data_IF_386990822381
#
_entry.id   IF_386990822381
#
_cell.length_a   1.000
_cell.length_b   1.000
_cell.length_c   1.000
_cell.angle_alpha   90.00
_cell.angle_beta   90.00
_cell.angle_gamma   90.00
#
_symmetry.space_group_name_H-M   'P 1'
#
loop_
_entity.id
_entity.type
_entity.pdbx_description
1 polymer ?
#
# COMPACT_ATOMS: atom_id res chain seq x y z
N UNK A 1 -13.20 -20.32 24.41
CA UNK A 1 -13.19 -20.19 22.88
C UNK A 1 -11.75 -19.69 23.24
N UNK A 2 -10.67 -20.14 22.97
CA UNK A 2 -9.47 -19.49 22.90
C UNK A 2 -9.11 -18.98 21.35
N UNK A 3 -8.92 -17.64 21.21
CA UNK A 3 -8.71 -17.30 19.32
C UNK A 3 -7.41 -16.70 19.43
N UNK A 4 -6.51 -17.57 18.62
CA UNK A 4 -5.04 -17.44 18.48
C UNK A 4 -5.13 -15.71 17.76
N UNK A 5 -3.95 -14.91 18.20
CA UNK A 5 -3.65 -13.53 17.31
C UNK A 5 -3.38 -13.76 16.19
N UNK A 6 -4.11 -13.49 15.24
CA UNK A 6 -3.64 -13.21 13.72
C UNK A 6 -2.95 -12.63 13.51
N UNK A 7 -2.37 -12.62 12.08
CA UNK A 7 -1.35 -12.13 11.89
C UNK A 7 -2.25 -10.85 11.10
N UNK A 8 -3.23 -11.06 10.64
CA UNK A 8 -4.04 -10.03 9.98
C UNK A 8 -5.18 -9.12 10.99
N UNK A 9 -4.83 -7.82 10.57
CA UNK A 9 -6.34 -6.62 10.92
C UNK A 9 -7.65 -7.25 10.66
N UNK A 10 -8.18 -7.96 12.06
CA UNK A 10 -9.30 -7.98 11.64
C UNK A 10 -10.33 -6.65 11.85
N UNK A 11 -11.55 -6.02 10.85
CA UNK A 11 -12.61 -5.33 11.21
C UNK A 11 -14.06 -5.92 11.06
N UNK A 12 -14.67 -5.14 11.75
CA UNK A 12 -16.01 -5.37 11.66
C UNK A 12 -17.03 -5.29 10.32
N UNK A 13 -17.94 -5.37 10.27
CA UNK A 13 -18.61 -5.10 9.29
C UNK A 13 -18.95 -3.37 8.70
N UNK A 14 -18.92 -2.74 9.57
CA UNK A 14 -18.80 -1.19 9.56
C UNK A 14 -17.68 -0.58 9.34
N UNK A 15 -16.03 -1.29 9.18
CA UNK A 15 -14.87 -1.33 8.79
C UNK A 15 -14.30 -0.96 10.57
N UNK A 16 -14.79 -0.90 11.44
CA UNK A 16 -14.51 -0.57 12.88
C UNK A 16 -13.26 -1.84 13.20
N UNK A 17 -12.25 -1.59 13.89
CA UNK A 17 -10.93 -2.58 14.33
C UNK A 17 -11.34 -2.26 15.89
N UNK A 18 -10.75 -3.45 16.28
CA UNK A 18 -10.71 -3.51 18.12
C UNK A 18 -9.65 -4.16 18.85
N UNK A 19 -8.55 -3.65 19.42
CA UNK A 19 -7.93 -4.16 20.22
C UNK A 19 -8.39 -4.18 21.88
N UNK A 20 -7.67 -5.65 22.53
CA UNK A 20 -7.89 -5.40 23.66
C UNK A 20 -6.25 -4.98 24.12
N UNK A 21 -6.75 -3.96 25.25
CA UNK A 21 -5.81 -3.20 26.43
C UNK A 21 -6.32 -3.43 27.97
N UNK A 22 -5.73 -4.57 28.32
CA UNK A 22 -5.67 -5.00 29.77
C UNK A 22 -7.36 -5.66 29.35
N UNK A 23 -8.11 -5.12 30.30
CA UNK A 23 -9.33 -5.85 30.86
C UNK A 23 -10.22 -5.33 29.45
N UNK A 24 -10.51 -4.07 28.61
CA UNK A 24 -11.03 -3.51 27.62
C UNK A 24 -10.82 -3.65 26.70
N UNK A 25 -11.93 -3.49 25.33
CA UNK A 25 -11.33 -3.55 24.40
C UNK A 25 -11.84 -1.97 23.85
N UNK A 26 -10.70 -1.41 22.82
CA UNK A 26 -10.58 -0.09 22.29
C UNK A 26 -10.62 -0.21 21.13
N UNK A 27 -11.93 0.72 20.32
CA UNK A 27 -12.00 1.02 19.02
C UNK A 27 -10.50 1.91 18.52
N UNK A 28 -10.01 1.23 17.46
CA UNK A 28 -8.71 1.93 16.84
C UNK A 28 -8.92 2.94 15.87
N UNK A 29 -8.12 3.94 15.98
CA UNK A 29 -8.06 5.25 14.89
C UNK A 29 -7.99 4.46 13.33
N UNK A 30 -8.08 5.38 12.57
CA UNK A 30 -7.55 4.98 11.04
C UNK A 30 -6.07 4.68 11.62
N UNK A 31 -5.43 5.73 12.12
CA UNK A 31 -4.08 5.95 12.22
C UNK A 31 -3.28 4.78 12.85
N UNK A 32 -3.72 4.54 14.01
CA UNK A 32 -3.87 3.43 14.69
C UNK A 32 -4.09 1.75 13.96
N UNK A 33 -4.89 1.73 13.09
CA UNK A 33 -4.96 0.91 12.53
C UNK A 33 -4.12 0.33 11.52
N UNK A 34 -3.49 1.05 10.66
CA UNK A 34 -2.14 1.72 9.76
C UNK A 34 -0.86 1.30 10.70
N UNK A 35 -0.86 1.38 11.42
CA UNK A 35 0.35 1.22 12.72
C UNK A 35 0.09 0.05 12.95
N UNK A 36 -0.57 -0.81 13.06
CA UNK A 36 -0.90 -2.21 13.94
C UNK A 36 -0.92 -3.42 12.18
N UNK A 37 -0.99 -2.47 11.10
CA UNK A 37 -0.97 -3.54 9.43
C UNK A 37 0.83 -3.22 9.49
N UNK A 38 1.25 -2.65 9.57
CA UNK A 38 2.41 -2.40 9.19
C UNK A 38 3.47 -3.09 10.89
N UNK A 39 2.92 -2.79 12.34
CA UNK A 39 3.79 -3.88 12.89
C UNK A 39 3.33 -5.39 13.27
N UNK A 40 2.10 -6.21 12.12
CA UNK A 40 2.09 -7.44 11.90
C UNK A 40 2.50 -7.55 10.81
N UNK A 41 3.00 -7.05 10.09
CA UNK A 41 3.67 -7.24 8.61
C UNK A 41 2.86 -7.54 7.76
N UNK A 42 1.38 -6.93 7.68
CA UNK A 42 0.38 -7.01 6.87
C UNK A 42 0.64 -6.30 5.47
N UNK A 43 1.45 -4.94 5.99
CA UNK A 43 1.56 -3.98 4.62
C UNK A 43 3.52 -3.30 4.87
N UNK A 44 4.24 -3.90 3.71
CA UNK A 44 5.48 -3.14 3.47
C UNK A 44 5.34 -1.82 3.25
N UNK A 45 6.35 -0.95 3.88
CA UNK A 45 5.95 0.58 3.09
C UNK A 45 6.71 0.50 1.96
N UNK A 46 6.63 -0.37 0.88
CA UNK A 46 7.07 -0.45 -0.35
C UNK A 46 6.03 -0.93 -1.16
N UNK A 47 4.80 -1.15 -0.69
CA UNK A 47 3.68 -1.74 -1.29
C UNK A 47 2.55 -1.09 -1.54
N UNK A 48 2.65 0.24 -0.94
CA UNK A 48 1.44 0.89 -0.86
C UNK A 48 0.94 1.72 -2.36
N UNK A 49 0.64 0.86 -2.91
CA UNK A 49 -0.20 1.75 -4.38
C UNK A 49 -0.90 2.89 -3.68
N UNK A 50 -0.35 4.42 -4.02
CA UNK A 50 -0.64 5.48 -3.35
C UNK A 50 -2.36 5.70 -3.43
N UNK A 51 -3.38 5.50 -2.99
CA UNK A 51 -4.47 5.88 -3.25
C UNK A 51 -4.90 6.73 -4.23
N UNK A 52 -5.58 6.94 -5.13
CA UNK A 52 -5.18 7.84 -6.47
C UNK A 52 -4.43 9.03 -6.82
N UNK A 53 -2.69 7.88 -6.95
CA UNK A 53 -1.72 8.23 -7.83
C UNK A 53 -2.29 7.82 -9.13
N UNK A 54 -2.62 8.94 -9.82
CA UNK A 54 -2.57 9.52 -11.70
C UNK A 54 -1.59 8.86 -12.28
N UNK A 55 -1.58 8.83 -13.74
CA UNK A 55 -0.52 8.94 -14.64
C UNK A 55 -0.21 9.92 -14.56
N UNK A 56 -0.51 11.12 -13.95
CA UNK A 56 -0.14 12.65 -13.73
C UNK A 56 0.85 12.86 -12.78
N UNK A 57 0.98 12.28 -11.68
CA UNK A 57 1.87 12.00 -10.35
C UNK A 57 3.18 11.57 -11.41
N UNK A 58 3.13 10.72 -12.40
CA UNK A 58 4.95 10.53 -12.37
C UNK A 58 5.68 11.73 -13.14
N UNK A 59 6.98 11.66 -12.91
CA UNK A 59 7.73 12.36 -13.36
C UNK A 59 8.20 11.80 -14.43
N UNK A 60 7.85 12.47 -15.33
CA UNK A 60 8.22 11.66 -17.22
C UNK A 60 9.65 12.07 -17.59
N UNK A 61 10.53 12.87 -16.64
CA UNK A 61 12.06 12.91 -16.64
C UNK A 61 12.45 12.17 -15.95
N UNK A 62 11.86 11.19 -15.50
CA UNK A 62 13.14 10.26 -14.59
C UNK A 62 12.39 9.21 -15.66
N UNK A 63 11.47 8.85 -16.21
CA UNK A 63 10.68 8.03 -16.63
C UNK A 63 12.05 8.25 -18.15
N UNK A 64 11.82 9.04 -19.19
CA UNK A 64 12.64 9.40 -19.97
C UNK A 64 14.49 9.04 -19.96
N UNK A 65 14.86 9.47 -18.64
CA UNK A 65 16.43 8.94 -18.54
C UNK A 65 16.53 7.48 -18.32
N UNK A 66 15.73 7.16 -17.71
CA UNK A 66 15.53 5.53 -17.50
C UNK A 66 15.40 4.91 -18.78
N UNK A 67 14.84 5.10 -19.33
CA UNK A 67 14.55 4.85 -20.84
C UNK A 67 15.98 4.70 -22.03
N UNK A 68 16.57 5.95 -21.31
CA UNK A 68 18.06 5.90 -22.19
C UNK A 68 18.76 4.80 -21.85
N UNK A 69 18.96 5.16 -20.36
CA UNK A 69 20.00 3.76 -19.60
C UNK A 69 19.59 2.76 -20.54
N UNK A 70 18.35 2.30 -20.24
CA UNK A 70 18.22 1.16 -21.21
C UNK A 70 18.37 0.41 -22.33
N UNK A 71 18.74 1.52 -23.13
CA UNK A 71 18.52 1.64 -24.59
C UNK A 71 16.94 1.30 -25.43
N UNK A 72 16.02 2.47 -24.37
CA UNK A 72 14.65 2.01 -25.29
C UNK A 72 14.50 3.06 -26.28
N UNK A 73 14.05 2.81 -27.34
CA UNK A 73 14.62 3.42 -28.83
C UNK A 73 12.92 4.26 -29.07
N UNK A 74 11.42 4.01 -28.10
CA UNK A 74 10.21 4.83 -27.91
C UNK A 74 10.21 5.35 -27.12
N UNK A 75 9.31 6.54 -27.13
CA UNK A 75 9.05 7.55 -25.92
C UNK A 75 8.89 6.69 -24.68
N UNK A 76 9.13 7.76 -23.59
CA UNK A 76 8.87 7.07 -22.60
C UNK A 76 7.13 7.36 -21.92
N UNK A 77 6.47 7.81 -22.34
CA UNK A 77 4.93 7.42 -22.27
C UNK A 77 4.81 5.91 -23.32
N UNK A 78 5.31 5.25 -24.07
CA UNK A 78 4.94 4.17 -24.77
C UNK A 78 5.45 3.04 -24.05
N UNK A 79 6.97 3.45 -23.01
CA UNK A 79 7.53 2.25 -22.06
C UNK A 79 6.69 2.60 -21.09
N UNK A 80 6.03 3.10 -20.13
CA UNK A 80 4.94 3.73 -19.20
C UNK A 80 3.62 2.54 -19.56
N UNK A 81 3.39 2.58 -20.66
CA UNK A 81 1.76 2.40 -21.28
C UNK A 81 2.49 0.67 -21.27
N UNK A 82 3.59 0.12 -21.37
CA UNK A 82 3.69 -1.09 -21.91
C UNK A 82 4.07 -2.04 -20.09
N UNK A 83 4.28 -0.92 -19.58
CA UNK A 83 4.62 -1.53 -18.02
C UNK A 83 3.14 -1.71 -17.20
N UNK A 84 2.76 -1.03 -17.77
CA UNK A 84 0.87 -0.52 -16.91
C UNK A 84 0.45 -1.76 -17.53
N UNK A 85 0.44 -2.22 -18.55
CA UNK A 85 -0.34 -3.08 -19.04
C UNK A 85 -0.19 -4.61 -19.25
N UNK A 86 0.94 -4.90 -18.29
CA UNK A 86 1.23 -6.32 -18.05
C UNK A 86 1.31 -6.56 -16.89
#
# INVERSE_FOLDING_TARGET
>A
MYIPASSELHANQVDEAYMRVGDKSRKLTFEERIQLMYDKGERYYEDTAVYGAMVDDIDMTAVERYTELIGYTKSAKQYYNKIMAS
#
